data_IF_452635408016
#
_entry.id   IF_452635408016
#
_cell.length_a   1.000
_cell.length_b   1.000
_cell.length_c   1.000
_cell.angle_alpha   90.00
_cell.angle_beta   90.00
_cell.angle_gamma   90.00
#
_symmetry.space_group_name_H-M   'P 1'
#
loop_
_entity.id
_entity.type
_entity.pdbx_description
1 polymer ?
#
# COMPACT_ATOMS: atom_id res chain seq x y z
N UNK A 1 -20.34 -28.69 -12.06
CA UNK A 1 -18.79 -27.38 -12.03
C UNK A 1 -19.75 -26.09 -11.47
N UNK A 2 -19.13 -25.23 -10.68
CA UNK A 2 -19.81 -24.09 -10.24
C UNK A 2 -18.81 -23.30 -10.14
N UNK A 3 -19.38 -22.25 -10.61
CA UNK A 3 -19.15 -20.54 -11.17
C UNK A 3 -19.80 -19.74 -9.78
N UNK A 4 -18.81 -19.29 -8.92
CA UNK A 4 -19.40 -18.24 -8.32
C UNK A 4 -18.50 -16.53 -8.87
N UNK A 5 -19.36 -15.54 -8.77
CA UNK A 5 -18.52 -14.09 -9.02
C UNK A 5 -19.66 -12.72 -8.17
N UNK A 6 -18.57 -12.48 -6.87
CA UNK A 6 -18.97 -11.50 -6.31
C UNK A 6 -18.62 -9.97 -7.18
N UNK A 7 -19.11 -8.87 -6.71
CA UNK A 7 -18.48 -7.82 -6.74
C UNK A 7 -19.11 -6.73 -5.59
N UNK A 8 -18.20 -5.81 -4.91
CA UNK A 8 -18.14 -4.76 -3.92
C UNK A 8 -17.82 -3.08 -4.01
N UNK A 9 -18.54 -2.90 -3.94
CA UNK A 9 -17.96 -1.14 -4.17
C UNK A 9 -18.13 -0.85 -2.81
N UNK A 10 -16.94 -0.01 -2.39
CA UNK A 10 -17.09 0.77 -1.02
C UNK A 10 -16.73 1.97 -0.91
N UNK A 11 -17.44 3.11 -0.72
CA UNK A 11 -17.12 4.51 -1.26
C UNK A 11 -17.39 5.13 0.63
N UNK A 12 -16.04 5.29 0.75
CA UNK A 12 -15.76 6.14 2.21
C UNK A 12 -15.59 7.66 2.34
N UNK A 13 -16.07 8.00 3.26
CA UNK A 13 -16.46 9.77 3.29
C UNK A 13 -16.02 10.09 4.30
N UNK A 14 -15.18 11.28 4.74
CA UNK A 14 -15.26 12.34 5.50
C UNK A 14 -14.15 11.48 7.04
N UNK A 15 -13.22 10.70 6.43
CA UNK A 15 -11.94 10.00 6.66
C UNK A 15 -11.05 11.07 7.42
N UNK A 16 -11.09 10.96 8.59
CA UNK A 16 -10.18 11.74 9.18
C UNK A 16 -8.19 12.29 8.67
N UNK A 17 -7.89 13.11 8.80
CA UNK A 17 -6.87 13.40 8.09
C UNK A 17 -5.97 14.52 8.77
N UNK A 18 -4.92 14.33 9.03
CA UNK A 18 -4.06 15.42 9.92
C UNK A 18 -3.57 16.48 8.81
N UNK A 19 -4.06 18.16 9.00
CA UNK A 19 -3.46 19.33 7.90
C UNK A 19 -2.86 20.18 8.71
N UNK A 20 -1.90 20.48 8.06
CA UNK A 20 -1.06 21.44 8.93
C UNK A 20 -1.56 22.95 8.12
N UNK A 21 -2.24 23.70 9.34
CA UNK A 21 -2.92 24.66 9.18
C UNK A 21 -2.12 26.39 9.11
N UNK A 22 -1.28 25.67 9.64
CA UNK A 22 0.02 26.82 9.50
C UNK A 22 0.44 27.08 8.39
N UNK A 23 0.54 26.11 7.18
CA UNK A 23 0.82 25.98 5.66
C UNK A 23 -0.06 26.86 5.33
N UNK A 24 0.44 28.05 3.98
CA UNK A 24 -0.28 28.67 2.91
C UNK A 24 0.31 28.40 1.75
N UNK A 25 -0.56 28.68 0.82
CA UNK A 25 -0.26 28.00 -0.81
C UNK A 25 0.90 29.57 -1.56
N UNK A 26 1.08 30.49 -0.58
CA UNK A 26 1.83 31.69 -0.80
C UNK A 26 3.13 31.18 -0.96
N UNK A 27 3.52 30.00 -0.28
CA UNK A 27 5.08 29.39 -0.55
C UNK A 27 5.00 28.94 -2.75
N UNK A 28 6.14 28.99 -3.01
CA UNK A 28 6.90 29.18 -4.42
C UNK A 28 6.70 27.77 -4.41
N UNK A 29 6.65 27.00 -5.53
CA UNK A 29 6.77 25.56 -6.11
C UNK A 29 7.81 25.43 -7.10
N UNK A 30 8.98 25.00 -6.49
CA UNK A 30 10.24 24.83 -7.30
C UNK A 30 10.57 23.91 -7.99
N UNK A 31 11.51 23.50 -8.69
CA UNK A 31 11.89 22.26 -9.25
C UNK A 31 13.60 22.20 -10.06
N UNK A 32 13.90 21.02 -9.71
CA UNK A 32 15.78 21.04 -10.43
C UNK A 32 16.57 21.85 -9.28
N UNK A 33 16.05 21.57 -8.04
CA UNK A 33 17.07 22.50 -6.93
C UNK A 33 16.93 21.25 -5.23
N UNK A 34 18.10 21.66 -5.03
CA UNK A 34 18.15 20.79 -3.48
C UNK A 34 17.24 21.20 -2.82
N UNK A 35 16.84 20.27 -1.92
CA UNK A 35 15.33 20.31 -0.89
C UNK A 35 16.18 20.59 0.76
N UNK A 36 15.84 20.59 1.87
CA UNK A 36 16.24 20.87 2.66
C UNK A 36 17.48 20.18 2.84
N UNK A 37 18.29 20.20 3.17
CA UNK A 37 19.51 20.09 4.14
C UNK A 37 20.20 19.51 3.04
N UNK A 38 20.24 19.95 1.71
CA UNK A 38 21.03 19.71 0.09
C UNK A 38 20.50 17.93 -0.24
N UNK A 39 19.40 17.65 0.37
CA UNK A 39 18.58 16.73 -0.26
C UNK A 39 18.33 16.32 -1.98
N UNK A 40 18.73 15.65 -2.52
CA UNK A 40 18.55 15.60 -3.99
C UNK A 40 16.65 15.21 -3.98
N UNK A 41 16.04 16.15 -4.97
CA UNK A 41 15.07 16.12 -5.28
C UNK A 41 14.87 15.31 -6.50
N UNK A 42 15.81 14.93 -7.29
CA UNK A 42 15.63 14.69 -8.87
C UNK A 42 14.86 15.25 -9.58
N UNK A 43 14.95 16.24 -9.47
CA UNK A 43 13.99 17.50 -10.14
C UNK A 43 12.52 17.07 -10.19
N UNK A 44 12.21 16.72 -9.28
CA UNK A 44 10.43 16.88 -8.90
C UNK A 44 10.37 18.14 -8.07
N UNK A 45 8.85 18.74 -8.67
CA UNK A 45 8.50 20.50 -8.23
C UNK A 45 8.35 19.62 -6.20
N UNK A 46 8.15 21.03 -5.80
CA UNK A 46 7.86 20.70 -4.23
C UNK A 46 7.70 22.47 -3.73
N UNK A 47 6.62 22.24 -2.65
CA UNK A 47 6.62 23.62 -2.58
C UNK A 47 7.56 24.30 -1.13
N UNK A 48 8.53 25.14 -1.29
CA UNK A 48 9.44 25.60 -0.72
C UNK A 48 8.69 26.72 0.74
N UNK A 49 8.45 26.34 1.94
CA UNK A 49 8.32 27.34 2.31
C UNK A 49 9.74 27.94 3.42
N UNK A 50 10.46 27.55 2.28
CA UNK A 50 12.00 27.89 3.19
C UNK A 50 12.38 29.14 2.23
N UNK A 51 11.98 29.60 1.05
CA UNK A 51 11.99 30.81 0.17
C UNK A 51 11.38 31.86 0.71
N UNK A 52 13.19 32.76 -0.09
CA UNK A 52 13.31 34.18 0.66
C UNK A 52 12.03 35.19 0.47
N UNK A 53 10.74 34.65 -0.40
CA UNK A 53 9.58 35.54 -0.48
C UNK A 53 8.55 35.12 0.59
N UNK A 54 9.20 33.95 1.53
CA UNK A 54 8.28 33.65 2.61
C UNK A 54 9.06 34.29 4.40
N UNK A 55 10.72 34.76 3.79
CA UNK A 55 11.06 35.64 5.07
C UNK A 55 10.65 36.74 4.52
N UNK A 56 10.45 37.27 3.47
CA UNK A 56 10.10 38.91 3.23
C UNK A 56 8.89 39.24 4.07
N UNK A 57 7.76 38.09 3.48
CA UNK A 57 6.64 38.35 3.79
C UNK A 57 5.71 36.62 4.50
N UNK A 58 6.38 36.62 5.48
CA UNK A 58 5.51 35.50 6.01
C UNK A 58 4.02 35.03 6.49
N UNK A 59 3.31 36.15 6.50
CA UNK A 59 1.74 36.09 6.22
C UNK A 59 1.54 35.36 5.12
N UNK A 60 2.92 35.31 3.39
CA UNK A 60 1.65 34.71 2.64
C UNK A 60 2.24 32.85 2.59
N UNK A 61 2.90 33.03 3.65
CA UNK A 61 3.27 31.24 3.44
C UNK A 61 3.00 31.04 4.61
N UNK A 62 2.61 31.64 5.89
CA UNK A 62 2.56 30.86 7.09
C UNK A 62 1.31 31.75 7.39
N UNK A 63 0.08 31.04 8.19
CA UNK A 63 -0.77 31.50 8.92
C UNK A 63 -0.52 32.17 10.22
N UNK A 64 0.51 31.53 11.09
CA UNK A 64 1.34 32.74 12.06
C UNK A 64 2.53 33.36 11.17
N UNK A 65 2.16 34.84 11.07
CA UNK A 65 3.42 35.12 10.29
C UNK A 65 4.20 35.78 11.32
N UNK A 66 4.43 35.25 12.88
CA UNK A 66 5.55 35.10 13.76
C UNK A 66 6.48 34.45 13.82
N UNK A 67 5.88 33.09 12.99
CA UNK A 67 6.57 31.97 12.72
C UNK A 67 7.22 30.88 14.24
N UNK A 68 6.59 31.21 15.11
CA UNK A 68 6.48 30.70 16.15
C UNK A 68 5.72 29.85 16.45
N UNK A 69 5.11 28.98 15.63
CA UNK A 69 4.39 27.77 15.49
C UNK A 69 5.25 27.18 14.50
N UNK A 70 5.49 26.39 14.73
CA UNK A 70 6.52 25.36 13.49
C UNK A 70 5.12 24.32 12.87
N UNK A 71 4.13 23.75 13.42
CA UNK A 71 3.18 23.00 12.76
C UNK A 71 2.27 23.29 13.59
N UNK A 72 1.02 23.30 13.22
CA UNK A 72 -0.21 23.49 13.71
C UNK A 72 -1.36 22.41 12.77
N UNK A 73 -1.08 21.01 13.48
CA UNK A 73 -1.96 19.53 12.76
C UNK A 73 -3.41 19.42 13.40
N UNK A 74 -4.27 19.75 12.65
CA UNK A 74 -5.78 19.84 12.80
C UNK A 74 -6.12 18.69 12.41
N UNK A 75 -6.67 17.80 12.77
CA UNK A 75 -7.63 16.52 12.14
C UNK A 75 -8.83 16.94 11.87
N UNK A 76 -8.84 16.75 9.98
CA UNK A 76 -10.50 17.00 10.05
C UNK A 76 -11.16 16.16 9.16
N UNK A 77 -11.99 15.93 8.81
CA UNK A 77 -13.00 14.97 8.58
C UNK A 77 -13.33 14.87 6.93
N UNK A 78 -11.94 15.11 6.04
CA UNK A 78 -12.16 15.80 4.60
C UNK A 78 -11.46 14.03 3.71
N UNK A 79 -10.91 13.46 4.28
CA UNK A 79 -10.90 12.69 3.19
C UNK A 79 -11.62 11.47 3.02
N UNK A 80 -11.13 10.82 1.54
CA UNK A 80 -12.04 9.95 1.14
C UNK A 80 -11.19 8.85 0.59
N UNK A 81 -11.72 7.46 0.31
CA UNK A 81 -11.32 6.37 -0.02
C UNK A 81 -12.70 5.53 -0.83
N UNK A 82 -12.28 4.82 -1.86
CA UNK A 82 -12.75 4.12 -3.08
C UNK A 82 -12.22 2.51 -3.09
N UNK A 83 -12.95 2.11 -2.95
CA UNK A 83 -12.57 0.15 -2.43
C UNK A 83 -13.94 -0.36 -3.74
N UNK A 84 -13.19 -0.94 -5.08
CA UNK A 84 -13.47 -2.19 -6.15
C UNK A 84 -12.70 -3.46 -5.66
N UNK A 85 -13.94 -4.28 -5.27
CA UNK A 85 -13.22 -5.50 -5.05
C UNK A 85 -14.33 -7.01 -6.39
N UNK A 86 -13.69 -7.29 -6.99
CA UNK A 86 -14.40 -8.47 -7.45
C UNK A 86 -13.44 -9.72 -7.15
N UNK A 87 -14.23 -10.65 -6.77
CA UNK A 87 -14.27 -12.46 -6.37
C UNK A 87 -15.24 -13.29 -7.64
N UNK A 88 -14.02 -13.85 -8.16
CA UNK A 88 -14.43 -15.10 -9.12
C UNK A 88 -14.21 -16.37 -8.11
N UNK A 89 -15.04 -17.05 -8.36
CA UNK A 89 -14.56 -18.57 -7.31
C UNK A 89 -15.09 -19.79 -8.95
N UNK A 90 -13.84 -20.57 -8.47
CA UNK A 90 -14.37 -21.68 -9.96
C UNK A 90 -13.99 -23.24 -9.07
N UNK A 91 -15.17 -23.65 -9.14
CA UNK A 91 -14.90 -25.12 -8.33
C UNK A 91 -15.29 -26.01 -9.31
N UNK A 92 -14.63 -27.23 -9.86
CA UNK A 92 -14.96 -28.54 -10.47
C UNK A 92 -14.33 -29.90 -9.60
N UNK A 93 -15.04 -30.50 -9.66
CA UNK A 93 -14.99 -31.98 -9.37
C UNK A 93 -15.24 -32.91 -10.69
N UNK A 94 -13.86 -33.51 -11.13
CA UNK A 94 -13.86 -33.87 -12.71
C UNK A 94 -13.59 -35.47 -12.05
N UNK A 95 -14.53 -36.46 -12.74
CA UNK A 95 -14.86 -37.83 -12.38
C UNK A 95 -14.81 -38.12 -10.80
N UNK A 96 -14.26 -39.43 -10.70
CA UNK A 96 -13.69 -39.94 -9.11
C UNK A 96 -12.73 -39.19 -8.45
N UNK A 97 -11.59 -38.58 -9.37
CA UNK A 97 -9.93 -38.74 -9.33
C UNK A 97 -8.99 -37.46 -9.40
N UNK A 98 -10.15 -36.16 -9.95
CA UNK A 98 -9.81 -35.02 -9.88
C UNK A 98 -10.39 -33.91 -9.58
N UNK A 99 -10.11 -33.14 -8.87
CA UNK A 99 -11.27 -31.54 -8.10
C UNK A 99 -10.08 -30.09 -8.05
N UNK A 100 -10.63 -29.87 -8.73
CA UNK A 100 -9.87 -28.19 -8.95
C UNK A 100 -11.03 -26.63 -8.41
N UNK A 101 -10.16 -26.26 -7.53
CA UNK A 101 -10.42 -25.20 -7.09
C UNK A 101 -9.81 -24.05 -7.69
N UNK A 102 -10.32 -23.05 -7.75
CA UNK A 102 -9.48 -21.68 -8.42
C UNK A 102 -10.19 -20.54 -7.70
N UNK A 103 -9.63 -19.26 -6.96
CA UNK A 103 -10.33 -18.23 -6.72
C UNK A 103 -9.23 -17.38 -7.17
N UNK A 104 -10.20 -16.23 -8.24
CA UNK A 104 -9.29 -15.05 -8.28
C UNK A 104 -10.20 -13.46 -7.66
N UNK A 105 -9.12 -12.93 -6.79
CA UNK A 105 -9.69 -11.79 -6.36
C UNK A 105 -9.34 -10.91 -7.34
N UNK A 106 -9.88 -9.72 -7.76
CA UNK A 106 -9.58 -8.35 -8.35
C UNK A 106 -10.06 -7.06 -7.35
N UNK A 107 -8.99 -6.04 -6.81
CA UNK A 107 -8.77 -5.26 -6.00
C UNK A 107 -8.64 -4.26 -6.62
N UNK A 108 -9.20 -2.63 -6.44
CA UNK A 108 -8.60 -1.80 -6.75
C UNK A 108 -9.18 -0.58 -5.82
N UNK A 109 -8.06 -0.16 -4.81
CA UNK A 109 -8.07 0.59 -3.62
C UNK A 109 -7.75 2.19 -4.11
N UNK A 110 -8.31 3.38 -4.25
CA UNK A 110 -7.83 4.63 -3.77
C UNK A 110 -8.48 5.49 -3.03
N UNK A 111 -7.41 6.25 -2.18
CA UNK A 111 -7.60 7.05 -0.81
C UNK A 111 -6.96 8.21 -1.52
N UNK A 112 -7.41 9.24 -0.30
CA UNK A 112 -6.37 10.57 0.00
C UNK A 112 -5.30 10.36 0.91
N UNK A 113 -5.72 9.71 1.65
CA UNK A 113 -4.86 9.14 2.61
C UNK A 113 -4.84 7.80 3.47
N UNK A 114 -3.65 7.31 3.95
CA UNK A 114 -3.56 5.80 4.49
C UNK A 114 -3.98 5.91 5.83
N UNK A 115 -3.77 7.14 6.66
CA UNK A 115 -3.95 7.02 8.26
C UNK A 115 -4.28 8.09 8.29
N UNK A 116 -4.65 8.64 9.69
CA UNK A 116 -4.86 10.08 10.36
C UNK A 116 -3.59 10.45 10.93
N UNK A 117 -2.39 9.92 11.56
CA UNK A 117 -1.63 10.64 11.73
C UNK A 117 -0.90 11.37 11.32
N UNK A 118 0.14 11.96 11.89
CA UNK A 118 0.86 13.20 11.06
C UNK A 118 2.43 12.77 10.50
N UNK A 119 2.27 11.45 10.18
CA UNK A 119 3.36 10.71 9.54
C UNK A 119 3.01 10.33 8.39
N UNK A 120 1.24 10.06 7.97
CA UNK A 120 1.26 9.80 6.88
C UNK A 120 0.16 11.73 6.17
N UNK A 121 0.95 13.01 7.02
CA UNK A 121 0.46 14.16 6.61
C UNK A 121 0.55 14.27 4.79
N UNK A 122 -0.21 14.93 4.06
CA UNK A 122 -0.01 15.26 2.86
C UNK A 122 1.30 15.96 2.83
N UNK A 123 1.96 15.30 1.28
CA UNK A 123 3.20 15.97 0.59
C UNK A 123 2.91 17.01 0.41
N UNK A 124 1.78 17.73 0.02
CA UNK A 124 1.74 19.05 -0.32
C UNK A 124 0.06 19.42 0.48
N UNK A 125 0.27 19.75 1.26
CA UNK A 125 -0.35 20.08 2.34
C UNK A 125 -1.13 21.24 2.03
N UNK A 126 -1.29 22.08 1.00
CA UNK A 126 -2.06 22.96 0.36
C UNK A 126 -2.78 22.47 -0.58
N UNK A 127 -2.62 21.39 -1.28
CA UNK A 127 -3.23 21.06 -2.02
C UNK A 127 -3.14 19.28 -2.23
N UNK A 128 -4.43 18.86 -0.91
CA UNK A 128 -4.74 18.19 -0.37
C UNK A 128 -5.76 17.38 -2.17
N UNK A 129 -5.63 17.54 -2.84
CA UNK A 129 -6.45 16.80 -4.12
C UNK A 129 -5.31 16.06 -5.38
N UNK A 130 -4.08 16.47 -4.80
CA UNK A 130 -3.20 15.73 -5.16
C UNK A 130 -2.51 14.68 -4.69
N UNK A 131 -2.60 14.28 -3.19
CA UNK A 131 -2.74 13.21 -2.72
C UNK A 131 -3.62 11.95 -3.10
N UNK A 132 -4.59 11.88 -3.56
CA UNK A 132 -5.17 11.14 -4.15
C UNK A 132 -4.57 10.21 -5.00
N UNK A 133 -4.41 8.67 -4.91
CA UNK A 133 -3.64 7.86 -5.52
C UNK A 133 -3.90 6.28 -5.12
N UNK A 134 -3.32 5.33 -5.72
CA UNK A 134 -3.62 4.08 -5.19
C UNK A 134 -3.43 4.25 -3.80
N UNK A 135 -4.25 3.00 -2.72
CA UNK A 135 -3.76 3.24 -1.43
C UNK A 135 -2.65 2.08 -1.46
N UNK A 136 -2.21 2.02 -0.13
CA UNK A 136 -0.95 1.14 0.15
C UNK A 136 -1.76 0.05 0.20
N UNK A 137 -2.97 -0.45 0.26
CA UNK A 137 -3.76 -1.62 0.46
C UNK A 137 -3.81 -1.93 -0.67
N UNK A 138 -3.63 -1.44 -1.85
CA UNK A 138 -4.14 -2.04 -3.34
C UNK A 138 -3.71 -3.14 -3.85
N UNK A 139 -4.19 -4.31 -3.84
CA UNK A 139 -3.99 -5.47 -4.18
C UNK A 139 -4.28 -5.83 -5.33
N UNK A 140 -3.80 -5.46 -6.09
CA UNK A 140 -4.51 -5.94 -7.92
C UNK A 140 -5.08 -7.44 -7.83
N UNK A 141 -4.11 -8.08 -8.17
CA UNK A 141 -4.66 -9.14 -8.63
C UNK A 141 -3.85 -10.34 -7.16
N UNK A 142 -5.08 -11.14 -6.79
CA UNK A 142 -4.63 -12.49 -6.00
C UNK A 142 -5.60 -13.43 -6.63
N UNK A 143 -4.52 -14.82 -6.83
CA UNK A 143 -4.88 -15.86 -7.02
C UNK A 143 -4.65 -16.87 -6.44
N UNK A 144 -5.53 -17.89 -5.84
CA UNK A 144 -5.19 -18.77 -5.30
C UNK A 144 -5.70 -20.41 -6.65
N UNK A 145 -4.67 -21.14 -6.44
CA UNK A 145 -5.45 -22.47 -7.10
C UNK A 145 -4.72 -23.54 -6.25
N UNK A 146 -6.12 -24.58 -6.02
CA UNK A 146 -5.73 -25.86 -5.59
C UNK A 146 -6.81 -26.74 -6.59
N UNK A 147 -5.76 -28.16 -6.26
CA UNK A 147 -6.00 -29.45 -6.95
C UNK A 147 -6.21 -30.30 -6.19
N UNK A 148 -7.01 -31.58 -5.71
CA UNK A 148 -7.07 -32.64 -5.61
C UNK A 148 -6.97 -33.95 -6.90
N UNK A 149 -5.74 -34.33 -6.82
CA UNK A 149 -5.65 -35.59 -7.94
C UNK A 149 -5.26 -36.65 -7.04
N UNK A 150 -6.16 -37.60 -6.99
CA UNK A 150 -5.86 -39.12 -6.91
C UNK A 150 -4.63 -39.84 -8.09
N UNK A 151 -4.28 -40.56 -7.45
CA UNK A 151 -3.11 -41.45 -8.64
C UNK A 151 -4.35 -42.23 -9.35
N UNK A 152 -4.04 -42.42 -11.20
CA UNK A 152 -4.73 -42.90 -12.12
C UNK A 152 -4.50 -44.44 -12.33
N UNK A 153 -3.26 -44.95 -11.47
CA UNK A 153 -2.83 -46.17 -11.45
C UNK A 153 -3.01 -47.28 -10.79
N UNK A 154 -4.60 -47.52 -10.72
CA UNK A 154 -4.94 -48.93 -9.79
C UNK A 154 -3.59 -50.10 -9.67
N UNK A 155 -2.87 -50.14 -10.98
CA UNK A 155 -2.01 -52.02 -10.94
C UNK A 155 -0.60 -51.47 -10.60
N UNK A 156 -0.20 -50.43 -10.46
CA UNK A 156 1.27 -50.06 -10.02
C UNK A 156 1.91 -50.33 -8.90
N UNK A 157 2.73 -50.95 -8.52
CA UNK A 157 3.28 -51.36 -7.33
C UNK A 157 4.03 -49.68 -6.26
N UNK A 158 4.31 -49.00 -7.28
CA UNK A 158 4.76 -47.91 -6.58
C UNK A 158 4.02 -46.51 -7.35
N UNK A 159 3.12 -46.46 -7.90
CA UNK A 159 2.30 -45.19 -8.16
C UNK A 159 1.42 -45.39 -7.63
N UNK A 160 0.43 -46.78 -7.44
CA UNK A 160 -1.23 -46.65 -6.94
C UNK A 160 -0.93 -46.53 -5.22
N UNK A 161 -2.59 -45.54 -5.26
CA UNK A 161 -2.90 -45.38 -3.85
C UNK A 161 -2.62 -43.96 -3.28
N UNK A 162 -1.48 -42.89 -3.66
CA UNK A 162 -1.55 -41.77 -3.51
C UNK A 162 -2.29 -40.67 -4.14
N UNK A 163 -2.67 -39.82 -3.15
CA UNK A 163 -3.34 -38.69 -3.55
C UNK A 163 -2.17 -37.15 -3.67
N UNK A 164 -2.25 -36.43 -4.54
CA UNK A 164 -2.03 -34.97 -4.67
C UNK A 164 -2.43 -33.57 -4.29
N UNK A 165 -2.14 -32.87 -3.29
CA UNK A 165 -2.88 -31.44 -3.13
C UNK A 165 -1.73 -30.55 -3.64
N UNK A 166 -1.91 -30.00 -4.52
CA UNK A 166 -1.55 -28.65 -4.95
C UNK A 166 -1.57 -27.46 -4.28
N UNK A 167 -1.12 -26.55 -3.88
CA UNK A 167 -1.51 -25.48 -3.86
C UNK A 167 -0.64 -24.54 -4.44
N UNK A 168 -1.25 -23.17 -5.15
CA UNK A 168 -1.16 -22.08 -5.89
C UNK A 168 -1.03 -20.92 -5.64
N UNK A 169 -0.30 -20.04 -4.85
CA UNK A 169 -1.09 -18.27 -4.49
C UNK A 169 0.06 -17.51 -5.29
N UNK A 170 -0.72 -16.49 -5.98
CA UNK A 170 -0.04 -15.47 -6.43
C UNK A 170 -0.16 -14.27 -6.41
N UNK A 171 -0.13 -13.22 -6.18
CA UNK A 171 -0.22 -11.91 -5.41
C UNK A 171 0.42 -10.85 -6.20
N UNK A 172 -0.44 -9.99 -6.54
CA UNK A 172 0.34 -8.37 -7.65
C UNK A 172 1.21 -7.95 -6.48
N UNK A 173 2.15 -7.20 -6.62
CA UNK A 173 2.68 -6.35 -5.64
C UNK A 173 2.08 -5.29 -5.57
N UNK A 174 1.95 -4.60 -4.49
CA UNK A 174 1.26 -3.40 -3.63
C UNK A 174 2.58 -1.97 -4.33
N UNK A 175 1.28 -1.04 -4.31
CA UNK A 175 2.06 0.28 -4.50
C UNK A 175 2.72 0.35 -3.28
N UNK A 176 4.16 1.56 -3.36
CA UNK A 176 4.41 2.23 -2.76
C UNK A 176 4.79 3.75 -2.65
N UNK A 177 5.44 4.39 -1.58
CA UNK A 177 5.16 5.82 -1.87
C UNK A 177 7.11 6.01 -1.80
N UNK A 178 7.64 6.98 -1.88
CA UNK A 178 9.03 6.89 -2.07
C UNK A 178 9.29 8.26 -0.91
N UNK A 179 9.98 8.21 0.49
CA UNK A 179 9.96 9.04 1.17
C UNK A 179 11.43 9.76 1.16
N UNK A 180 11.40 10.74 1.15
CA UNK A 180 12.65 11.33 1.02
C UNK A 180 13.76 10.77 2.13
N UNK A 181 13.27 10.49 3.39
CA UNK A 181 13.55 10.33 4.37
C UNK A 181 14.27 11.62 5.33
N UNK A 182 13.89 12.49 4.88
CA UNK A 182 13.92 13.81 5.57
C UNK A 182 12.84 14.98 4.66
N UNK A 183 12.20 16.06 5.61
CA UNK A 183 11.85 17.32 5.32
C UNK A 183 12.35 17.74 4.00
N UNK A 184 11.83 17.57 2.77
CA UNK A 184 12.62 18.41 1.78
C UNK A 184 12.06 19.63 1.65
N UNK A 185 10.51 19.99 1.79
CA UNK A 185 9.45 21.17 1.73
C UNK A 185 10.39 22.22 2.56
N UNK A 186 11.36 22.13 3.20
CA UNK A 186 11.67 22.78 4.24
C UNK A 186 10.83 23.61 5.07
N UNK A 187 9.80 22.54 5.94
CA UNK A 187 8.58 22.99 6.86
C UNK A 187 8.56 23.11 7.81
N UNK A 188 10.53 23.76 8.25
CA UNK A 188 10.62 23.67 10.08
C UNK A 188 10.64 22.35 10.51
N UNK A 189 10.34 21.14 9.94
CA UNK A 189 9.92 19.85 10.68
C UNK A 189 11.54 19.13 11.15
N UNK A 190 11.43 18.75 12.45
CA UNK A 190 12.12 17.59 12.86
C UNK A 190 11.82 16.19 12.32
N UNK A 191 12.44 15.58 11.50
CA UNK A 191 11.91 14.52 10.70
C UNK A 191 12.07 13.34 11.74
N UNK A 192 11.21 13.05 11.66
CA UNK A 192 11.41 11.19 11.99
C UNK A 192 10.24 10.33 11.12
N UNK A 193 11.41 10.02 10.41
CA UNK A 193 11.04 8.95 9.69
C UNK A 193 11.72 7.13 9.96
N UNK A 194 11.08 6.56 10.92
CA UNK A 194 11.59 5.50 11.01
C UNK A 194 10.78 4.07 9.70
N UNK A 195 12.05 4.06 9.47
CA UNK A 195 12.10 3.14 8.22
C UNK A 195 12.11 1.22 8.96
N UNK A 196 10.77 0.76 9.41
CA UNK A 196 11.06 -0.67 9.49
C UNK A 196 11.02 -1.35 7.68
N UNK A 197 11.88 -1.37 7.23
CA UNK A 197 12.00 -1.99 5.82
C UNK A 197 11.95 -3.93 6.27
N UNK A 198 10.87 -4.02 6.75
CA UNK A 198 10.88 -5.24 6.68
C UNK A 198 10.21 -5.38 4.83
N UNK A 199 11.28 -5.71 4.15
CA UNK A 199 10.86 -6.89 3.18
C UNK A 199 10.85 -7.82 3.57
N UNK A 200 9.74 -8.32 3.57
CA UNK A 200 9.57 -10.09 3.24
C UNK A 200 10.10 -10.58 2.10
N UNK A 201 11.15 -11.51 2.43
CA UNK A 201 11.65 -11.90 1.24
C UNK A 201 10.48 -13.47 1.42
N UNK A 202 10.63 -13.83 0.06
CA UNK A 202 9.78 -15.30 0.30
C UNK A 202 11.02 -16.19 1.62
N UNK A 203 10.57 -16.54 2.59
CA UNK A 203 11.33 -17.17 3.36
C UNK A 203 10.86 -18.74 2.91
N UNK A 204 11.14 -19.57 2.23
CA UNK A 204 10.95 -21.21 1.97
C UNK A 204 11.76 -21.57 4.08
N UNK A 205 11.25 -21.72 4.63
CA UNK A 205 11.60 -22.10 6.28
C UNK A 205 11.42 -23.79 6.05
N UNK A 206 12.38 -24.33 6.65
CA UNK A 206 12.25 -25.82 7.15
C UNK A 206 11.60 -25.73 8.37
N UNK A 207 9.97 -26.36 8.67
CA UNK A 207 9.34 -26.55 9.71
C UNK A 207 10.63 -26.98 10.48
N UNK A 208 10.37 -26.80 12.28
CA UNK A 208 11.21 -27.78 13.05
C UNK A 208 10.79 -29.14 13.00
N UNK A 209 11.57 -30.01 13.80
CA UNK A 209 11.49 -31.53 13.02
C UNK A 209 10.74 -31.92 14.54
N UNK A 210 9.49 -32.28 13.76
CA UNK A 210 8.02 -33.21 14.61
C UNK A 210 8.64 -34.72 14.06
N UNK A 211 8.54 -35.49 15.03
CA UNK A 211 9.14 -37.12 15.17
C UNK A 211 8.40 -37.77 13.73
N UNK A 212 7.60 -37.71 13.14
CA UNK A 212 6.86 -37.54 11.88
C UNK A 212 6.85 -36.85 10.47
N UNK A 213 7.78 -36.90 9.95
CA UNK A 213 7.84 -36.41 8.54
C UNK A 213 8.52 -34.78 8.40
N UNK A 214 8.88 -34.81 7.04
CA UNK A 214 9.32 -33.23 6.46
C UNK A 214 8.21 -32.50 5.62
N UNK A 215 7.36 -31.74 6.05
CA UNK A 215 6.27 -31.19 5.43
C UNK A 215 7.14 -29.81 4.58
N UNK A 216 7.06 -29.68 3.48
CA UNK A 216 7.48 -27.73 2.87
C UNK A 216 6.38 -27.61 2.05
N UNK A 217 6.07 -26.35 3.32
CA UNK A 217 5.19 -25.64 3.28
C UNK A 217 5.59 -24.17 2.25
N UNK A 218 5.20 -23.69 1.30
CA UNK A 218 5.80 -22.61 0.77
C UNK A 218 3.93 -21.97 0.57
N UNK A 219 4.47 -20.44 1.46
CA UNK A 219 3.36 -19.40 1.09
C UNK A 219 3.96 -18.39 0.53
#
# INVERSE_FOLDING_TARGET
LSVSANYIYVHTTHLPWAVDRNLLPGAPIVSGVAGANGLPTNGLPFQDWGAQQCFINPGQCFADPTRTILQDNVYSSIANAIYHGGILELRKRFSDRFTLMANYTYSKAIDDSTDFNSDYAAFNEVNLRAERSLSDFDQRHKVVVAAVIDSPWEKSRILSGFELSPIVSYNSGHPFNLLAGADINRRKRRAIAAWDLTMSPLTCDWAAPSSLGRDMVCT
#
